data_IF_116363795516
#
_entry.id   IF_116363795516
#
_cell.length_a   1.000
_cell.length_b   1.000
_cell.length_c   1.000
_cell.angle_alpha   90.00
_cell.angle_beta   90.00
_cell.angle_gamma   90.00
#
_symmetry.space_group_name_H-M   'P 1'
#
loop_
_entity.id
_entity.type
_entity.pdbx_description
1 polymer ?
#
# COMPACT_ATOMS: atom_id res chain seq x y z
N UNK A 1 13.82 -9.88 -15.16
CA UNK A 1 13.18 -8.54 -14.23
C UNK A 1 12.19 -9.17 -13.08
N UNK A 2 13.07 -9.17 -11.97
CA UNK A 2 11.31 -9.52 -10.91
C UNK A 2 10.49 -8.81 -11.04
N UNK A 3 9.53 -8.85 -11.16
CA UNK A 3 8.18 -8.16 -11.02
C UNK A 3 7.69 -8.84 -9.25
N UNK A 4 7.95 -7.86 -8.98
CA UNK A 4 7.59 -7.87 -7.21
C UNK A 4 6.19 -7.39 -7.60
N UNK A 5 4.94 -8.02 -7.69
CA UNK A 5 3.87 -8.21 -7.75
C UNK A 5 3.13 -7.89 -7.11
N UNK A 6 3.10 -8.51 -5.76
CA UNK A 6 2.37 -8.40 -4.27
C UNK A 6 3.44 -8.11 -3.10
N UNK A 7 3.24 -6.93 -2.35
CA UNK A 7 3.41 -7.12 -1.51
C UNK A 7 2.89 -7.80 -0.16
N UNK A 8 2.67 -8.55 0.59
CA UNK A 8 2.11 -9.72 1.22
C UNK A 8 2.75 -8.77 3.00
N UNK A 9 1.67 -8.04 3.42
CA UNK A 9 2.26 -7.92 4.62
C UNK A 9 1.02 -8.62 5.61
N UNK A 10 1.53 -9.73 6.18
CA UNK A 10 1.22 -10.47 7.09
C UNK A 10 1.30 -10.24 8.52
N UNK A 11 0.93 -9.47 9.24
CA UNK A 11 1.02 -9.61 10.78
C UNK A 11 0.00 -10.00 11.49
N UNK A 12 0.54 -11.41 12.15
CA UNK A 12 -0.43 -11.80 13.49
C UNK A 12 0.12 -10.83 14.81
N UNK A 13 -1.12 -9.97 14.66
CA UNK A 13 -0.81 -9.00 16.31
C UNK A 13 -1.87 -10.18 17.07
N UNK A 14 -0.90 -11.28 17.86
CA UNK A 14 -1.55 -12.14 18.83
C UNK A 14 -1.43 -10.75 20.46
N UNK A 15 -2.53 -10.09 20.51
CA UNK A 15 -2.97 -8.84 21.40
C UNK A 15 -4.12 -9.40 22.01
N UNK A 16 -4.04 -9.60 23.11
CA UNK A 16 -5.12 -9.86 24.10
C UNK A 16 -5.03 -8.71 25.20
N UNK A 17 -6.09 -8.04 25.06
CA UNK A 17 -6.25 -7.27 26.10
C UNK A 17 -5.98 -5.49 25.50
N UNK A 18 -5.67 -5.41 24.83
CA UNK A 18 -5.37 -3.73 24.13
C UNK A 18 -6.63 -3.49 23.65
N UNK A 19 -8.26 -2.53 23.35
CA UNK A 19 -9.10 -1.93 22.14
C UNK A 19 -7.94 -2.04 21.70
N UNK A 20 -8.53 -2.52 20.24
CA UNK A 20 -7.81 -2.87 18.35
C UNK A 20 -8.13 -1.27 17.74
N UNK A 21 -8.34 -0.01 18.46
CA UNK A 21 -8.55 1.11 17.80
C UNK A 21 -7.45 2.10 17.75
N UNK A 22 -6.33 1.90 18.97
CA UNK A 22 -5.08 3.15 19.13
C UNK A 22 -3.42 2.58 18.50
N UNK A 23 -3.51 1.29 18.04
CA UNK A 23 -2.55 0.75 17.04
C UNK A 23 -1.96 1.31 16.12
N UNK A 24 -0.69 2.34 16.19
CA UNK A 24 -0.48 2.49 15.48
C UNK A 24 1.29 1.98 14.89
N UNK A 25 1.17 1.03 13.88
CA UNK A 25 2.38 0.11 13.16
C UNK A 25 2.86 0.38 12.34
N UNK A 26 4.21 1.15 12.31
CA UNK A 26 4.85 1.17 11.32
C UNK A 26 5.90 0.38 10.94
N UNK A 27 5.73 0.26 9.62
CA UNK A 27 6.22 -0.67 8.66
C UNK A 27 6.67 0.09 7.41
N UNK A 28 7.93 -0.37 7.06
CA UNK A 28 9.43 -0.05 6.41
C UNK A 28 8.79 -0.97 4.87
N UNK A 29 8.81 -0.84 3.91
CA UNK A 29 8.98 -1.87 2.50
C UNK A 29 10.22 -0.64 1.78
N UNK A 30 11.59 -1.58 2.18
CA UNK A 30 12.41 -1.45 1.01
C UNK A 30 12.30 -1.65 -0.19
N UNK A 31 12.47 -1.23 -1.49
CA UNK A 31 12.07 -1.67 -2.92
C UNK A 31 12.78 -0.47 -3.98
N UNK A 32 13.23 -1.03 -5.21
CA UNK A 32 13.39 -0.44 -5.97
C UNK A 32 11.51 0.28 -6.39
N UNK A 33 11.44 1.15 -7.39
CA UNK A 33 10.34 1.61 -7.98
C UNK A 33 10.29 0.68 -8.77
N UNK A 34 8.37 0.29 -8.89
CA UNK A 34 8.12 -0.96 -10.25
C UNK A 34 8.33 -0.21 -11.23
N UNK A 35 8.72 -0.41 -12.38
CA UNK A 35 9.11 -0.41 -13.67
C UNK A 35 7.44 -0.46 -14.56
N UNK A 36 7.72 0.54 -15.53
CA UNK A 36 6.72 0.81 -16.07
C UNK A 36 5.76 -0.58 -16.80
N UNK A 37 4.89 -0.83 -15.84
CA UNK A 37 3.60 -1.26 -16.87
C UNK A 37 2.85 -1.33 -17.80
N UNK A 38 2.99 -2.17 -18.88
CA UNK A 38 2.41 -1.33 -19.94
C UNK A 38 0.58 -1.07 -19.45
N UNK A 39 0.11 -0.45 -19.76
CA UNK A 39 -1.58 -0.48 -19.73
C UNK A 39 -2.09 0.55 -18.42
N UNK A 40 -1.18 0.41 -17.54
CA UNK A 40 -1.70 0.80 -16.01
C UNK A 40 -0.77 2.11 -15.13
N UNK A 41 -1.10 2.69 -14.63
CA UNK A 41 -0.28 3.44 -14.01
C UNK A 41 0.62 2.91 -12.85
N UNK A 42 1.81 3.50 -12.33
CA UNK A 42 2.55 2.91 -11.73
C UNK A 42 2.02 2.61 -9.96
N UNK A 43 1.94 1.56 -9.70
CA UNK A 43 1.15 0.96 -8.41
C UNK A 43 2.30 -0.23 -7.65
N UNK A 44 1.60 -0.09 -6.09
CA UNK A 44 2.12 -1.56 -5.51
C UNK A 44 0.76 -2.30 -5.08
N UNK A 45 0.87 -3.11 -5.37
CA UNK A 45 -0.16 -4.10 -4.79
C UNK A 45 0.06 -4.25 -3.19
N UNK A 46 -0.95 -4.47 -2.23
CA UNK A 46 -0.64 -4.66 -0.65
C UNK A 46 -1.76 -5.32 -0.41
N UNK A 47 -1.67 -6.03 0.58
CA UNK A 47 -2.51 -6.91 0.76
C UNK A 47 -2.29 -7.05 2.65
N UNK A 48 -3.09 -6.60 3.50
CA UNK A 48 -3.07 -6.58 5.15
C UNK A 48 -3.67 -7.26 5.58
N UNK A 49 -3.10 -7.93 6.22
CA UNK A 49 -4.17 -9.02 6.96
C UNK A 49 -4.09 -8.73 8.73
N UNK A 50 -5.17 -8.32 9.57
CA UNK A 50 -5.28 -7.67 11.05
C UNK A 50 -6.08 -8.94 11.77
N UNK A 51 -5.90 -9.71 12.00
CA UNK A 51 -6.79 -10.94 12.98
C UNK A 51 -7.85 -11.58 11.82
N UNK A 52 -8.93 -11.37 12.30
CA UNK A 52 -10.09 -11.86 11.36
C UNK A 52 -10.55 -10.58 9.99
N UNK A 53 -9.94 -9.28 10.07
CA UNK A 53 -10.06 -8.62 9.01
C UNK A 53 -8.86 -8.51 7.75
N UNK A 54 -9.22 -8.42 6.84
CA UNK A 54 -8.58 -8.28 5.70
C UNK A 54 -8.79 -7.29 4.60
N UNK A 55 -7.61 -6.42 4.11
CA UNK A 55 -7.62 -5.27 3.12
C UNK A 55 -6.63 -5.90 1.96
N UNK A 56 -7.24 -5.78 0.76
CA UNK A 56 -6.45 -6.27 -0.33
C UNK A 56 -7.09 -4.76 -1.28
N UNK A 57 -6.07 -3.72 -1.57
CA UNK A 57 -5.68 -2.61 -2.19
C UNK A 57 -4.30 -2.23 -3.49
N UNK A 58 -4.47 -1.37 -3.96
CA UNK A 58 -3.44 -1.12 -4.72
C UNK A 58 -2.90 0.42 -4.23
N UNK A 59 -1.47 0.86 -4.28
CA UNK A 59 -1.12 1.90 -4.15
C UNK A 59 -1.07 2.59 -5.15
N UNK A 60 -0.46 4.01 -5.05
CA UNK A 60 -0.18 4.79 -6.27
C UNK A 60 0.45 6.02 -6.20
N UNK A 61 1.69 5.93 -6.76
CA UNK A 61 2.49 6.96 -6.85
C UNK A 61 1.73 8.38 -7.10
N UNK A 62 2.11 9.47 -6.82
CA UNK A 62 1.74 10.85 -7.03
C UNK A 62 2.42 11.54 -8.65
N UNK A 63 1.99 12.05 -8.88
CA UNK A 63 2.26 13.34 -10.18
C UNK A 63 2.99 11.79 -11.24
N UNK A 64 1.95 10.93 -11.72
CA UNK A 64 2.30 10.30 -12.40
C UNK A 64 1.13 10.81 -13.78
N UNK A 65 1.91 10.83 -15.10
CA UNK A 65 0.79 11.06 -15.70
C UNK A 65 -0.43 10.57 -16.36
N UNK A 66 0.07 9.31 -16.01
CA UNK A 66 -0.76 7.38 -16.45
C UNK A 66 -1.69 7.76 -15.68
N UNK A 67 -2.18 8.45 -14.21
CA UNK A 67 -2.79 8.25 -13.19
C UNK A 67 -4.27 9.49 -13.82
N UNK A 68 -3.92 9.94 -14.83
CA UNK A 68 -5.47 10.59 -15.71
C UNK A 68 -5.91 9.82 -16.46
N UNK A 69 -5.42 8.74 -17.04
CA UNK A 69 -5.74 7.50 -17.96
C UNK A 69 -5.87 6.36 -17.31
N UNK A 70 -5.59 5.99 -16.20
CA UNK A 70 -5.59 4.20 -15.46
C UNK A 70 -7.62 4.28 -15.04
N UNK A 71 -8.17 3.58 -15.25
CA UNK A 71 -9.55 3.18 -15.09
C UNK A 71 -9.54 3.02 -13.47
N UNK A 72 -8.69 2.48 -13.01
CA UNK A 72 -8.37 2.17 -11.88
C UNK A 72 -7.88 3.12 -10.92
N UNK A 73 -7.25 4.05 -11.57
CA UNK A 73 -6.99 5.11 -10.58
C UNK A 73 -7.87 5.25 -9.61
N UNK A 74 -7.51 5.78 -8.25
CA UNK A 74 -8.70 6.55 -6.94
C UNK A 74 -7.32 7.19 -6.47
N UNK A 75 -7.70 8.56 -6.38
CA UNK A 75 -7.06 9.38 -5.69
C UNK A 75 -6.83 9.10 -4.19
N UNK A 76 -7.91 8.48 -3.31
CA UNK A 76 -7.67 8.40 -2.13
C UNK A 76 -6.23 7.23 -1.63
N UNK A 77 -6.03 6.59 -2.99
CA UNK A 77 -4.91 5.30 -2.65
C UNK A 77 -3.57 5.79 -3.24
N UNK A 78 -3.48 7.14 -3.38
CA UNK A 78 -2.19 7.29 -4.01
C UNK A 78 -1.23 8.08 -2.74
N UNK A 79 -0.20 7.49 -2.65
CA UNK A 79 1.09 7.89 -1.66
C UNK A 79 1.26 8.90 -1.69
N UNK A 80 1.34 9.76 -0.20
CA UNK A 80 2.17 11.34 0.03
C UNK A 80 3.59 11.08 -0.42
N UNK A 81 4.06 11.41 -1.52
CA UNK A 81 5.38 11.93 -1.84
C UNK A 81 6.66 12.79 -0.30
N UNK A 82 7.21 12.15 0.70
CA UNK A 82 8.08 13.02 1.46
C UNK A 82 9.65 13.00 0.89
N UNK A 83 10.88 13.85 1.86
CA UNK A 83 12.02 13.78 1.49
C UNK A 83 12.54 12.40 2.11
N UNK A 84 12.46 11.73 2.68
CA UNK A 84 12.30 9.90 3.12
C UNK A 84 12.09 8.89 1.98
N UNK A 85 10.85 9.19 1.40
CA UNK A 85 10.43 8.28 0.16
C UNK A 85 8.57 8.28 0.47
N UNK A 86 7.80 7.16 0.62
CA UNK A 86 6.47 7.38 -0.03
C UNK A 86 5.81 7.01 1.63
N UNK A 87 4.69 7.72 1.82
CA UNK A 87 3.98 7.19 3.01
C UNK A 87 2.46 7.04 2.52
N UNK A 88 1.81 6.14 3.68
CA UNK A 88 0.26 5.49 3.32
C UNK A 88 -0.35 4.99 4.61
N UNK A 89 -1.16 5.62 5.17
CA UNK A 89 -2.06 5.64 6.13
C UNK A 89 -3.24 4.72 5.83
N UNK A 90 -3.20 3.31 6.42
CA UNK A 90 -4.02 2.32 6.77
C UNK A 90 -5.36 2.57 7.49
N UNK A 91 -6.75 2.41 6.95
CA UNK A 91 -7.81 2.02 8.36
C UNK A 91 -8.09 1.16 8.17
N UNK A 92 -7.89 -0.05 9.02
CA UNK A 92 -8.67 -1.42 8.51
C UNK A 92 -9.37 -2.07 10.08
N UNK A 93 -10.52 -2.17 9.84
CA UNK A 93 -11.81 -2.20 11.04
C UNK A 93 -11.59 -3.51 11.60
#
# INVERSE_FOLDING_TARGET
>A
MRHLKDIMIQRDLGIEGFKKQDLMVLMILVTDIPGKYVGRTPHIHVKISAGKSELTTQLYFPNQPSNYSDYFFDKKLQMQNTSQGFIFDFIVG
#
